data_IF_124711064168
#
_entry.id   IF_124711064168
#
_cell.length_a   1.000
_cell.length_b   1.000
_cell.length_c   1.000
_cell.angle_alpha   90.00
_cell.angle_beta   90.00
_cell.angle_gamma   90.00
#
_symmetry.space_group_name_H-M   'P 1'
#
loop_
_entity.id
_entity.type
_entity.pdbx_description
1 polymer ?
#
# COMPACT_ATOMS: atom_id res chain seq x y z
N UNK A 1 -47.38 7.72 -57.98
CA UNK A 1 -46.03 7.40 -58.50
C UNK A 1 -45.13 9.02 -58.52
N UNK A 2 -44.15 9.01 -58.38
CA UNK A 2 -42.99 9.91 -58.22
C UNK A 2 -42.60 10.61 -56.89
N UNK A 3 -41.66 10.48 -56.21
CA UNK A 3 -40.47 10.95 -55.51
C UNK A 3 -40.37 12.15 -55.96
N UNK A 4 -39.45 13.08 -54.98
CA UNK A 4 -38.19 12.99 -53.78
C UNK A 4 -38.64 14.97 -53.50
N UNK A 5 -38.01 14.85 -52.24
CA UNK A 5 -36.94 15.91 -52.23
C UNK A 5 -36.02 16.05 -50.92
N UNK A 6 -35.11 15.28 -50.16
CA UNK A 6 -34.58 15.25 -48.92
C UNK A 6 -34.01 16.37 -48.87
N UNK A 7 -34.71 17.22 -47.85
CA UNK A 7 -33.41 18.02 -47.07
C UNK A 7 -32.70 18.19 -45.81
N UNK A 8 -31.91 17.31 -45.63
CA UNK A 8 -31.59 17.71 -44.32
C UNK A 8 -30.11 18.21 -44.35
N UNK A 9 -30.24 19.53 -43.54
CA UNK A 9 -28.97 19.67 -43.02
C UNK A 9 -29.18 19.30 -41.15
N UNK A 10 -27.99 18.89 -40.50
CA UNK A 10 -26.97 19.06 -39.31
C UNK A 10 -27.37 20.24 -38.90
N UNK A 11 -27.72 20.89 -37.60
CA UNK A 11 -26.71 21.59 -37.22
C UNK A 11 -27.58 22.09 -35.57
N UNK A 12 -26.81 21.91 -34.76
CA UNK A 12 -26.99 22.39 -33.11
C UNK A 12 -27.62 21.55 -31.88
N UNK A 13 -27.18 20.97 -31.27
CA UNK A 13 -27.83 20.25 -29.76
C UNK A 13 -27.22 21.30 -28.77
N UNK A 14 -27.67 21.83 -28.06
CA UNK A 14 -28.06 22.14 -26.88
C UNK A 14 -29.43 22.20 -26.57
N UNK A 15 -29.41 21.26 -24.94
CA UNK A 15 -30.19 21.98 -23.43
C UNK A 15 -28.68 21.20 -22.84
N UNK A 16 -28.54 22.00 -21.76
CA UNK A 16 -27.81 22.05 -20.31
C UNK A 16 -28.29 20.70 -19.46
N UNK A 17 -27.99 21.11 -18.12
CA UNK A 17 -27.60 19.49 -17.48
C UNK A 17 -28.35 19.06 -16.68
N UNK A 18 -28.45 17.88 -16.45
CA UNK A 18 -29.73 17.13 -15.78
C UNK A 18 -28.64 15.53 -15.53
N UNK A 19 -27.68 15.42 -14.25
CA UNK A 19 -28.67 14.76 -13.66
C UNK A 19 -27.50 14.06 -12.72
N UNK A 20 -27.09 14.37 -11.18
CA UNK A 20 -26.36 14.48 -10.42
C UNK A 20 -26.48 12.45 -10.18
N UNK A 21 -25.45 11.82 -10.33
CA UNK A 21 -25.67 10.45 -9.70
C UNK A 21 -25.68 10.64 -8.04
N UNK A 22 -26.62 10.01 -7.50
CA UNK A 22 -27.02 10.21 -6.20
C UNK A 22 -26.03 8.81 -5.56
N UNK A 23 -25.25 8.98 -5.30
CA UNK A 23 -24.34 7.66 -4.57
C UNK A 23 -25.24 7.31 -3.43
N UNK A 24 -25.71 6.01 -3.46
CA UNK A 24 -26.03 5.01 -2.28
C UNK A 24 -24.91 5.27 -1.87
N UNK A 25 -25.26 5.21 -0.04
CA UNK A 25 -24.74 4.91 1.10
C UNK A 25 -24.47 3.41 1.23
N UNK A 26 -23.98 2.59 0.11
CA UNK A 26 -23.18 1.27 0.28
C UNK A 26 -21.84 1.26 1.31
N UNK A 27 -21.40 2.02 1.98
CA UNK A 27 -20.30 2.12 2.55
C UNK A 27 -19.83 1.68 3.88
N UNK A 28 -20.66 0.59 4.97
CA UNK A 28 -20.57 0.65 6.50
C UNK A 28 -20.29 -0.58 6.02
N UNK A 29 -20.42 -1.70 5.55
CA UNK A 29 -20.46 -3.45 5.22
C UNK A 29 -19.37 -3.27 5.02
N UNK A 30 -19.01 -2.79 4.05
CA UNK A 30 -17.16 -2.97 3.41
C UNK A 30 -16.26 -2.59 3.96
N UNK A 31 -16.67 -1.41 5.06
CA UNK A 31 -15.56 -0.73 5.79
C UNK A 31 -14.82 -2.20 7.04
N UNK A 32 -15.93 -2.56 7.72
CA UNK A 32 -15.37 -3.47 8.90
C UNK A 32 -14.84 -4.98 7.83
N UNK A 33 -15.25 -5.14 6.76
CA UNK A 33 -14.57 -6.27 5.79
C UNK A 33 -13.25 -6.08 5.71
N UNK A 34 -12.89 -4.54 5.26
CA UNK A 34 -11.45 -4.37 4.90
C UNK A 34 -10.65 -4.09 6.09
N UNK A 35 -10.88 -3.61 7.69
CA UNK A 35 -10.08 -3.61 8.57
C UNK A 35 -9.66 -5.39 8.94
N UNK A 36 -11.17 -6.14 8.40
CA UNK A 36 -10.28 -7.79 8.92
C UNK A 36 -9.47 -8.10 7.92
N UNK A 37 -9.27 -8.22 6.74
CA UNK A 37 -8.85 -8.36 5.34
C UNK A 37 -7.31 -8.81 5.73
N UNK A 38 -6.70 -8.19 6.31
CA UNK A 38 -5.10 -8.06 6.44
C UNK A 38 -4.72 -9.57 7.98
N UNK A 39 -6.15 -9.97 8.46
CA UNK A 39 -5.74 -10.32 9.57
C UNK A 39 -5.91 -11.53 9.26
N UNK A 40 -6.75 -12.10 8.04
CA UNK A 40 -6.57 -13.65 7.73
C UNK A 40 -5.82 -14.62 7.35
N UNK A 41 -6.18 -15.89 7.90
CA UNK A 41 -4.73 -16.66 7.12
C UNK A 41 -4.96 -16.78 5.45
N UNK A 42 -5.87 -16.91 5.31
CA UNK A 42 -6.06 -16.89 3.35
C UNK A 42 -5.48 -15.98 2.37
N UNK A 43 -5.41 -14.55 3.04
CA UNK A 43 -5.08 -13.26 2.63
C UNK A 43 -3.39 -13.57 3.10
N UNK A 44 -2.89 -14.04 3.84
CA UNK A 44 -1.24 -14.14 4.39
C UNK A 44 -1.12 -15.30 3.46
N UNK A 45 -1.44 -16.36 3.12
CA UNK A 45 -0.95 -17.10 1.67
C UNK A 45 -1.09 -16.66 0.73
N UNK A 46 -2.05 -16.31 0.16
CA UNK A 46 -1.89 -15.51 -1.50
C UNK A 46 -1.27 -14.09 -1.25
N UNK A 47 -0.76 -13.44 0.05
CA UNK A 47 0.17 -12.35 0.09
C UNK A 47 1.82 -13.44 0.20
N UNK A 48 1.97 -13.78 0.61
CA UNK A 48 2.95 -14.67 0.65
C UNK A 48 3.80 -15.82 -0.47
N UNK A 49 2.43 -16.30 -1.07
CA UNK A 49 2.87 -16.64 -2.74
C UNK A 49 2.97 -15.65 -3.74
N UNK A 50 2.58 -14.45 -3.62
CA UNK A 50 2.63 -13.54 -4.48
C UNK A 50 4.44 -12.30 -4.18
N UNK A 51 4.71 -12.86 -2.97
CA UNK A 51 6.13 -12.49 -2.37
C UNK A 51 7.30 -12.93 -2.56
N UNK A 52 7.03 -14.00 -2.90
CA UNK A 52 8.14 -15.44 -3.06
C UNK A 52 7.83 -15.12 -4.68
N UNK A 53 7.15 -15.11 -5.30
CA UNK A 53 6.83 -15.16 -7.14
C UNK A 53 7.84 -13.64 -7.32
N UNK A 54 7.27 -12.60 -6.77
CA UNK A 54 8.31 -11.23 -6.72
C UNK A 54 9.28 -11.39 -6.58
N UNK A 55 10.09 -11.88 -5.68
CA UNK A 55 11.92 -12.01 -4.84
C UNK A 55 11.93 -12.87 -5.65
N UNK A 56 11.60 -14.17 -6.58
CA UNK A 56 12.25 -14.97 -7.31
C UNK A 56 12.64 -14.11 -8.77
N UNK A 57 11.85 -13.08 -8.64
CA UNK A 57 11.91 -11.81 -10.38
C UNK A 57 12.77 -10.98 -10.13
N UNK A 58 13.49 -10.93 -8.26
CA UNK A 58 14.60 -9.92 -8.62
C UNK A 58 15.79 -10.38 -8.95
N UNK A 59 16.48 -9.53 -10.24
CA UNK A 59 17.52 -9.44 -10.69
C UNK A 59 18.91 -9.44 -9.30
N UNK A 60 19.70 -10.06 -9.58
CA UNK A 60 20.75 -10.51 -8.76
C UNK A 60 21.45 -8.36 -8.31
N UNK A 61 21.51 -7.79 -7.05
CA UNK A 61 21.51 -6.92 -7.23
C UNK A 61 23.62 -6.52 -6.99
N UNK A 62 23.97 -5.38 -7.26
CA UNK A 62 25.62 -5.24 -7.48
C UNK A 62 25.96 -4.61 -5.53
N UNK A 63 24.78 -4.54 -4.74
CA UNK A 63 25.34 -4.55 -3.47
C UNK A 63 24.45 -4.49 -2.56
N UNK A 64 24.88 -4.76 -1.15
CA UNK A 64 23.67 -5.28 -0.35
C UNK A 64 23.10 -4.30 0.26
N UNK A 65 22.98 -3.41 0.04
CA UNK A 65 22.13 -1.77 0.19
C UNK A 65 20.92 -1.58 -1.17
N UNK A 66 21.69 -2.66 -2.47
CA UNK A 66 20.69 -2.52 -3.47
C UNK A 66 19.60 -3.28 -2.88
N UNK A 67 20.03 -4.47 -2.64
CA UNK A 67 19.38 -5.64 -2.48
C UNK A 67 18.28 -5.72 -0.99
N UNK A 68 18.50 -4.93 -0.29
CA UNK A 68 17.79 -4.79 0.52
C UNK A 68 16.64 -3.51 -0.01
N UNK A 69 16.71 -2.65 -0.24
CA UNK A 69 16.29 -1.91 -1.17
C UNK A 69 15.10 -2.50 -2.17
N UNK A 70 15.46 -3.33 -2.75
CA UNK A 70 14.77 -4.28 -3.76
C UNK A 70 13.77 -4.98 -3.20
N UNK A 71 13.86 -6.00 -2.36
CA UNK A 71 13.30 -6.77 -1.44
C UNK A 71 12.24 -5.73 -0.59
N UNK A 72 12.56 -4.59 -0.07
CA UNK A 72 11.45 -3.90 0.85
C UNK A 72 10.48 -2.88 -0.53
N UNK A 73 11.50 -2.68 -1.72
CA UNK A 73 10.46 -2.39 -2.60
C UNK A 73 8.88 -3.15 -2.98
N UNK A 74 10.02 -4.61 -3.38
CA UNK A 74 8.85 -5.71 -3.93
C UNK A 74 7.81 -5.99 -2.94
N UNK A 75 8.37 -6.17 -1.69
CA UNK A 75 6.85 -6.11 -0.25
C UNK A 75 6.15 -5.30 -0.82
N UNK A 76 6.33 -4.27 -0.22
CA UNK A 76 5.67 -2.88 -0.76
C UNK A 76 4.41 -3.11 -1.59
N UNK A 77 5.35 -3.16 -3.00
CA UNK A 77 4.21 -3.17 -4.08
C UNK A 77 3.55 -4.36 -4.05
N UNK A 78 3.93 -5.54 -3.41
CA UNK A 78 3.19 -6.75 -3.36
C UNK A 78 1.58 -6.45 -2.24
N UNK A 79 2.24 -5.87 -1.22
CA UNK A 79 1.54 -5.16 -0.58
C UNK A 79 0.29 -4.62 -1.01
N UNK A 80 0.59 -3.12 -1.89
CA UNK A 80 -0.13 -2.89 -2.21
C UNK A 80 -1.37 -3.10 -3.53
N UNK A 81 -0.29 -4.33 -4.43
CA UNK A 81 -1.56 -4.48 -5.12
C UNK A 81 -2.51 -5.81 -4.89
N UNK A 82 -2.24 -6.22 -3.53
CA UNK A 82 -2.86 -7.08 -2.58
C UNK A 82 -4.42 -6.08 -2.14
N UNK A 83 -4.23 -5.06 -2.11
CA UNK A 83 -5.00 -3.95 -1.30
C UNK A 83 -5.78 -3.53 -3.02
N UNK A 84 -5.27 -3.96 -3.83
CA UNK A 84 -6.02 -3.66 -5.41
C UNK A 84 -6.35 -1.88 -5.51
N UNK A 85 -5.81 -1.19 -4.80
CA UNK A 85 -5.48 0.15 -4.79
C UNK A 85 -6.39 0.47 -4.43
N UNK A 86 -7.56 0.28 -3.30
CA UNK A 86 -8.53 0.37 -2.85
C UNK A 86 -8.19 1.92 -1.74
N UNK A 87 -7.46 1.47 -0.78
CA UNK A 87 -6.75 2.76 0.08
C UNK A 87 -5.67 3.90 -0.52
N UNK A 88 -5.71 4.97 0.22
CA UNK A 88 -5.00 5.71 -0.21
C UNK A 88 -3.70 5.66 -0.53
N UNK A 89 -2.97 4.99 1.13
CA UNK A 89 -1.38 4.27 0.92
C UNK A 89 -1.46 3.50 -0.06
N UNK A 90 -1.60 2.33 -0.50
CA UNK A 90 -1.46 1.50 -1.45
C UNK A 90 -1.80 2.02 -3.13
N UNK A 91 -2.31 2.84 -3.35
CA UNK A 91 -2.29 3.44 -4.68
C UNK A 91 -1.29 4.47 -4.60
N UNK A 92 -0.93 5.47 -3.15
CA UNK A 92 0.54 6.43 -2.79
C UNK A 92 1.83 5.47 -3.11
N UNK A 93 2.12 4.39 -3.06
CA UNK A 93 2.70 3.10 -2.91
C UNK A 93 3.22 2.72 -4.28
N UNK A 94 2.22 2.39 -5.00
CA UNK A 94 1.99 2.34 -6.64
C UNK A 94 2.93 3.54 -7.43
N UNK A 95 2.12 4.76 -7.37
CA UNK A 95 2.12 5.80 -7.84
C UNK A 95 3.26 6.22 -7.68
N UNK A 96 4.57 6.49 -6.16
CA UNK A 96 5.00 7.03 -5.60
C UNK A 96 6.36 6.51 -6.35
N UNK A 97 6.22 5.14 -6.33
CA UNK A 97 7.72 4.62 -7.25
C UNK A 97 7.99 5.51 -8.80
N UNK A 98 6.80 5.81 -9.45
CA UNK A 98 6.43 6.16 -10.85
C UNK A 98 6.69 7.60 -10.76
N UNK A 99 6.65 8.59 -9.92
CA UNK A 99 6.70 9.91 -9.64
C UNK A 99 7.86 9.99 -9.31
N UNK A 100 8.39 9.25 -8.33
CA UNK A 100 10.25 9.74 -7.85
C UNK A 100 11.12 8.97 -9.17
N UNK A 101 10.97 7.99 -9.97
CA UNK A 101 11.41 7.63 -11.11
C UNK A 101 11.40 9.01 -12.10
N UNK A 102 10.14 9.15 -12.60
CA UNK A 102 9.91 10.55 -13.45
C UNK A 102 10.47 11.60 -13.01
N UNK A 103 10.48 12.03 -11.88
CA UNK A 103 11.13 12.87 -10.88
C UNK A 103 12.67 12.98 -11.25
N UNK A 104 13.19 11.73 -11.16
CA UNK A 104 14.69 11.45 -11.20
C UNK A 104 15.17 11.89 -12.69
N UNK A 105 14.28 11.13 -13.54
CA UNK A 105 14.44 11.25 -15.15
C UNK A 105 14.16 13.12 -15.39
N UNK A 106 13.13 13.59 -15.13
CA UNK A 106 13.06 15.09 -15.23
C UNK A 106 13.85 15.88 -14.75
N UNK A 107 14.58 15.60 -13.46
CA UNK A 107 16.05 16.31 -12.83
C UNK A 107 17.17 15.74 -14.08
N UNK A 108 17.14 14.90 -14.47
CA UNK A 108 18.22 14.40 -15.37
C UNK A 108 18.72 15.63 -16.82
N UNK A 109 17.38 15.65 -16.89
CA UNK A 109 17.15 16.00 -18.88
C UNK A 109 16.87 17.75 -18.02
N UNK A 110 16.92 18.59 -16.71
CA UNK A 110 16.59 19.60 -17.14
C UNK A 110 17.97 20.06 -16.47
N UNK A 111 18.87 19.11 -15.88
CA UNK A 111 20.23 19.62 -15.69
C UNK A 111 21.43 19.93 -17.12
N UNK A 112 20.60 18.81 -18.02
CA UNK A 112 21.22 18.70 -19.52
C UNK A 112 21.31 20.04 -20.70
N UNK A 113 19.87 20.86 -20.10
CA UNK A 113 19.44 21.99 -20.97
C UNK A 113 19.69 23.38 -20.54
N UNK A 114 20.36 23.63 -19.35
CA UNK A 114 20.77 25.14 -18.55
C UNK A 114 21.83 25.43 -17.97
N UNK A 115 22.27 26.27 -18.34
CA UNK A 115 23.55 27.15 -17.77
C UNK A 115 23.04 27.72 -16.41
N UNK A 116 24.23 28.37 -15.74
CA UNK A 116 23.69 28.31 -14.17
C UNK A 116 23.28 29.84 -14.01
N UNK A 117 22.17 30.49 -14.40
CA UNK A 117 21.79 31.81 -14.14
C UNK A 117 20.94 31.66 -12.82
N UNK A 118 21.42 31.88 -11.70
CA UNK A 118 21.24 32.30 -10.31
C UNK A 118 19.55 33.38 -10.30
N UNK A 119 18.47 32.68 -10.02
CA UNK A 119 17.72 33.81 -9.21
C UNK A 119 17.02 32.48 -8.20
N UNK A 120 17.33 31.91 -7.45
CA UNK A 120 17.06 31.02 -5.70
C UNK A 120 16.71 32.94 -4.93
N UNK A 121 14.91 32.60 -5.91
CA UNK A 121 14.03 33.43 -5.10
C UNK A 121 13.95 32.84 -3.84
N UNK A 122 14.84 33.31 -2.54
CA UNK A 122 14.67 33.01 -0.98
C UNK A 122 13.15 33.33 -0.53
N UNK A 123 12.43 32.77 -0.62
CA UNK A 123 11.22 32.47 -0.01
C UNK A 123 11.44 32.83 1.38
N UNK A 124 11.10 33.88 2.18
CA UNK A 124 11.05 34.93 3.18
C UNK A 124 10.80 33.34 4.55
N UNK A 125 11.54 32.90 5.67
CA UNK A 125 10.63 31.55 6.50
C UNK A 125 9.88 32.76 7.07
N UNK A 126 7.94 32.32 6.61
CA UNK A 126 7.14 32.07 7.21
C UNK A 126 6.98 31.90 8.97
N UNK A 127 7.18 32.80 9.42
CA UNK A 127 7.21 32.97 11.25
C UNK A 127 6.33 31.83 11.54
N UNK A 128 7.21 30.40 12.50
CA UNK A 128 6.13 29.39 12.68
C UNK A 128 5.62 29.57 13.59
N UNK A 129 4.48 29.65 13.35
CA UNK A 129 3.29 30.00 14.16
C UNK A 129 3.17 28.52 15.40
N UNK A 130 3.21 28.46 16.15
CA UNK A 130 3.87 26.90 16.84
C UNK A 130 2.39 26.20 16.64
N UNK A 131 1.99 25.44 16.00
CA UNK A 131 1.30 24.87 15.99
C UNK A 131 1.03 24.02 17.35
N UNK A 132 -0.65 23.93 17.75
CA UNK A 132 -0.83 22.82 18.66
C UNK A 132 -0.03 21.53 19.42
N UNK A 133 -0.12 21.17 19.80
CA UNK A 133 0.88 20.12 20.42
C UNK A 133 0.08 18.42 19.39
N UNK A 134 -1.15 18.44 18.94
CA UNK A 134 -1.90 17.31 18.57
C UNK A 134 -1.97 17.38 17.39
N UNK A 135 -1.72 18.86 16.33
CA UNK A 135 -1.75 19.42 15.15
C UNK A 135 -0.24 18.90 14.39
N UNK A 136 0.78 18.78 15.56
CA UNK A 136 2.58 18.61 14.94
C UNK A 136 2.47 16.79 15.07
N UNK A 137 1.34 15.73 16.05
CA UNK A 137 0.99 14.72 15.83
C UNK A 137 0.34 14.01 14.64
N UNK A 138 -0.54 14.91 14.50
CA UNK A 138 -1.58 14.31 12.89
C UNK A 138 -0.52 14.74 11.83
N UNK A 139 0.34 15.58 11.71
CA UNK A 139 1.39 16.06 10.90
C UNK A 139 2.91 14.78 10.58
N UNK A 140 2.75 14.20 11.94
CA UNK A 140 4.14 13.69 11.90
C UNK A 140 3.27 11.83 11.26
N UNK A 141 1.79 11.57 11.65
CA UNK A 141 0.99 10.40 11.42
C UNK A 141 1.12 10.51 9.61
N UNK A 142 0.62 11.74 9.34
CA UNK A 142 -0.06 12.07 8.13
C UNK A 142 2.02 11.66 7.06
N UNK A 143 2.88 11.80 7.56
CA UNK A 143 4.20 12.08 7.04
C UNK A 143 4.57 10.23 6.93
N UNK A 144 3.75 9.37 7.77
CA UNK A 144 4.45 8.37 8.35
C UNK A 144 3.14 7.01 7.17
N UNK A 145 2.21 7.58 7.11
CA UNK A 145 1.26 6.28 6.58
C UNK A 145 1.46 7.21 5.01
N UNK A 146 1.93 6.84 4.00
CA UNK A 146 2.05 7.05 2.27
C UNK A 146 0.88 7.47 2.38
N UNK A 147 1.12 8.43 1.15
CA UNK A 147 -0.52 9.31 0.57
C UNK A 147 -1.02 10.51 1.60
N UNK A 148 -0.70 9.88 2.82
CA UNK A 148 -1.50 11.23 4.14
C UNK A 148 -1.25 12.11 4.58
N UNK A 149 -0.16 13.03 3.96
CA UNK A 149 0.30 14.29 4.50
C UNK A 149 -0.57 15.40 4.79
N UNK A 150 -1.90 15.36 4.21
CA UNK A 150 -3.20 16.27 4.37
C UNK A 150 -4.19 15.58 4.38
N UNK A 151 -4.43 14.82 5.30
CA UNK A 151 -5.56 14.70 5.51
C UNK A 151 -6.73 15.10 6.47
N UNK A 152 -7.91 14.76 6.88
CA UNK A 152 -8.25 15.29 8.13
C UNK A 152 -8.30 13.90 8.72
N UNK A 153 -8.15 14.21 9.94
CA UNK A 153 -7.79 13.43 11.29
C UNK A 153 -8.90 12.01 11.28
N UNK A 154 -9.86 12.08 10.76
CA UNK A 154 -10.34 10.60 10.84
C UNK A 154 -10.25 9.89 10.15
N UNK A 155 -9.95 9.74 8.73
CA UNK A 155 -9.31 9.34 7.50
C UNK A 155 -7.98 9.17 7.60
N UNK A 156 -7.21 10.14 8.43
CA UNK A 156 -6.03 9.58 8.69
C UNK A 156 -5.91 8.23 9.41
N UNK A 157 -6.23 8.48 10.79
CA UNK A 157 -6.58 7.38 11.47
C UNK A 157 -6.82 6.16 10.86
N UNK A 158 -8.29 6.25 10.16
CA UNK A 158 -8.44 5.21 9.04
C UNK A 158 -7.56 4.72 8.14
N UNK A 159 -6.62 5.21 7.60
CA UNK A 159 -5.87 5.05 7.06
C UNK A 159 -4.46 4.43 7.61
N UNK A 160 -4.25 4.79 8.20
CA UNK A 160 -2.84 4.54 9.45
C UNK A 160 -3.59 3.10 10.20
N UNK A 161 -4.65 2.79 10.66
CA UNK A 161 -5.15 1.53 11.48
C UNK A 161 -5.07 0.76 9.95
N UNK A 162 -5.19 0.73 8.82
CA UNK A 162 -5.54 -0.15 7.89
C UNK A 162 -4.01 -0.14 7.53
N UNK A 163 -2.89 0.68 7.06
CA UNK A 163 -1.90 0.67 6.82
C UNK A 163 -0.74 -0.12 8.23
N UNK A 164 -1.20 -0.27 9.44
CA UNK A 164 -0.51 -0.79 10.38
C UNK A 164 -0.63 -2.17 10.12
N UNK A 165 -1.83 -2.77 9.89
CA UNK A 165 -2.66 -4.09 10.12
C UNK A 165 -1.78 -4.84 8.93
N UNK A 166 -1.65 -3.79 7.77
CA UNK A 166 -0.78 -4.57 6.17
C UNK A 166 0.56 -4.70 6.55
N UNK A 167 1.44 -3.89 7.49
CA UNK A 167 2.26 -4.03 7.74
C UNK A 167 2.95 -5.07 8.62
N UNK A 168 1.87 -5.44 9.50
CA UNK A 168 2.25 -6.25 10.73
C UNK A 168 2.04 -7.85 9.42
N UNK A 169 0.89 -7.84 8.75
CA UNK A 169 0.97 -9.01 7.83
C UNK A 169 2.15 -9.39 6.58
N UNK A 170 3.05 -7.99 6.19
CA UNK A 170 4.21 -8.07 5.77
C UNK A 170 5.21 -8.48 6.75
N UNK A 171 5.13 -8.16 7.79
CA UNK A 171 6.37 -8.92 8.78
C UNK A 171 6.42 -10.25 8.90
N UNK A 172 4.62 -11.05 9.65
CA UNK A 172 4.29 -12.28 9.34
C UNK A 172 4.90 -12.98 8.77
N UNK A 173 4.57 -12.75 6.72
CA UNK A 173 4.70 -13.65 5.93
C UNK A 173 6.50 -13.53 6.20
N UNK A 174 6.99 -12.30 6.01
CA UNK A 174 8.86 -12.43 5.69
C UNK A 174 8.97 -13.53 6.80
N UNK A 175 8.76 -13.23 7.85
CA UNK A 175 9.35 -14.05 9.33
C UNK A 175 8.74 -15.77 8.71
N UNK A 176 7.80 -16.33 8.52
CA UNK A 176 7.73 -17.49 8.36
C UNK A 176 8.45 -17.81 7.26
N UNK A 177 8.74 -16.74 5.60
CA UNK A 177 9.41 -17.08 4.89
C UNK A 177 11.09 -17.62 5.25
N UNK A 178 11.46 -16.42 6.45
CA UNK A 178 12.76 -16.72 6.93
C UNK A 178 13.21 -17.86 7.33
N UNK A 179 12.36 -17.77 8.33
CA UNK A 179 11.72 -19.56 9.40
C UNK A 179 11.90 -20.71 8.52
N UNK A 180 11.38 -20.98 7.12
CA UNK A 180 11.27 -21.90 6.35
C UNK A 180 12.40 -22.00 5.63
N UNK A 181 13.43 -21.09 5.48
CA UNK A 181 14.98 -20.87 4.74
C UNK A 181 15.89 -21.36 5.92
N UNK A 182 15.93 -20.94 7.20
CA UNK A 182 16.67 -21.37 8.21
C UNK A 182 16.59 -22.79 9.02
N UNK A 183 14.79 -23.04 8.55
CA UNK A 183 14.64 -24.34 9.45
C UNK A 183 14.41 -25.24 8.41
N UNK A 184 14.53 -25.44 7.20
CA UNK A 184 14.85 -25.86 6.10
C UNK A 184 15.97 -26.67 5.80
N UNK A 185 16.93 -26.76 6.85
CA UNK A 185 17.92 -27.91 7.43
C UNK A 185 17.85 -28.59 8.50
N UNK A 186 16.26 -28.46 8.89
CA UNK A 186 16.25 -28.77 10.00
C UNK A 186 14.56 -29.73 10.43
N UNK A 187 14.32 -30.89 9.75
CA UNK A 187 13.59 -31.76 9.81
C UNK A 187 12.97 -32.21 11.49
N UNK A 188 12.33 -31.81 12.33
CA UNK A 188 12.00 -31.36 13.27
C UNK A 188 10.44 -31.79 13.56
N UNK A 189 9.96 -32.89 13.43
CA UNK A 189 9.12 -33.52 14.01
C UNK A 189 7.48 -32.88 14.88
N UNK A 190 6.99 -32.80 13.79
CA UNK A 190 5.59 -33.17 14.20
C UNK A 190 5.00 -34.99 14.86
N UNK A 191 5.90 -34.82 15.98
CA UNK A 191 5.08 -36.19 16.43
C UNK A 191 5.07 -35.82 18.11
N UNK A 192 3.35 -35.70 18.56
CA UNK A 192 3.47 -36.22 19.90
C UNK A 192 1.84 -35.66 19.87
N UNK A 193 1.02 -36.50 19.33
CA UNK A 193 0.34 -37.63 19.62
C UNK A 193 -0.41 -37.14 21.11
N UNK A 194 -1.71 -36.88 21.31
CA UNK A 194 -2.76 -37.37 21.93
C UNK A 194 -2.47 -38.45 22.79
N UNK A 195 -2.59 -38.84 23.79
CA UNK A 195 -3.18 -40.01 24.62
C UNK A 195 -2.54 -40.23 25.60
N UNK A 196 -3.68 -40.14 26.82
CA UNK A 196 -3.71 -41.12 27.94
C UNK A 196 -3.06 -40.87 29.02
N UNK A 197 -3.70 -40.96 30.20
CA UNK A 197 -3.97 -42.01 31.59
C UNK A 197 -2.59 -41.67 32.18
N UNK A 198 -2.78 -40.92 33.50
CA UNK A 198 -3.23 -41.30 34.51
C UNK A 198 -2.65 -42.48 35.19
N UNK A 199 -1.74 -42.78 36.33
CA UNK A 199 -1.63 -43.43 37.14
C UNK A 199 -0.97 -42.76 38.31
N UNK A 200 -1.77 -42.91 39.53
CA UNK A 200 -1.38 -42.50 40.63
C UNK A 200 -0.79 -43.23 41.50
N UNK A 201 0.54 -42.79 42.74
CA UNK A 201 0.39 -43.43 43.94
C UNK A 201 0.41 -44.90 44.61
N UNK A 202 1.36 -45.62 44.69
CA UNK A 202 1.92 -45.88 46.20
C UNK A 202 1.62 -47.49 46.37
N UNK A 203 2.52 -48.06 46.61
CA UNK A 203 2.54 -49.07 48.33
C UNK A 203 2.53 -50.55 48.46
N UNK A 204 3.37 -51.03 48.91
CA UNK A 204 3.60 -52.28 49.69
C UNK A 204 3.27 -53.59 49.74
N UNK A 205 3.97 -54.20 49.83
CA UNK A 205 4.33 -55.08 50.66
C UNK A 205 5.34 -56.14 50.71
#
# INVERSE_FOLDING_TARGET
>A
MALSSIANPDANSNPSPKKRRKIRPENQVQIHAEETRWKTEAEQQIYSSKLVNALCHLRPPDSVSASCRSVREAADRVLANSAKGRTRWSRAILTGSLSLRLAQVNRKHKRATKPMTGNSRLKKPAVKKKLPPLQRKVRVLGGLVPGCRNLSMPNLLEEATDYIAALEMQVKAMTFLTGLLNGGSGGGTLAESSGRLGSHHSFTS
#
